data_IF_857251398246
#
_entry.id   IF_857251398246
#
_cell.length_a   1.000
_cell.length_b   1.000
_cell.length_c   1.000
_cell.angle_alpha   90.00
_cell.angle_beta   90.00
_cell.angle_gamma   90.00
#
_symmetry.space_group_name_H-M   'P 1'
#
loop_
_entity.id
_entity.type
_entity.pdbx_description
1 polymer ?
#
# COMPACT_ATOMS: atom_id res chain seq x y z
N UNK A 1 -43.40 52.80 17.95
CA UNK A 1 -43.98 51.59 17.74
C UNK A 1 -43.10 50.23 16.53
N UNK A 2 -42.00 50.34 16.29
CA UNK A 2 -41.61 49.74 15.65
C UNK A 2 -41.88 47.86 15.43
N UNK A 3 -42.39 47.44 14.54
CA UNK A 3 -42.86 45.83 14.70
C UNK A 3 -41.12 45.56 13.86
N UNK A 4 -40.82 44.63 14.59
CA UNK A 4 -39.50 43.42 14.77
C UNK A 4 -39.89 42.22 13.92
N UNK A 5 -39.56 42.53 12.63
CA UNK A 5 -39.72 40.73 12.09
C UNK A 5 -38.46 40.43 11.73
N UNK A 6 -39.16 39.28 12.70
CA UNK A 6 -38.23 38.08 13.28
C UNK A 6 -38.23 37.22 11.88
N UNK A 7 -37.26 37.40 10.85
CA UNK A 7 -36.85 36.17 9.62
C UNK A 7 -36.51 34.96 10.37
N UNK A 8 -37.16 34.04 10.31
CA UNK A 8 -36.58 32.82 10.89
C UNK A 8 -35.42 32.29 9.47
N UNK A 9 -34.10 31.96 9.25
CA UNK A 9 -33.23 31.37 8.84
C UNK A 9 -34.02 29.72 8.74
N UNK A 10 -34.68 29.40 7.92
CA UNK A 10 -34.86 27.80 7.45
C UNK A 10 -33.59 27.14 6.79
N UNK A 11 -32.42 26.74 7.81
CA UNK A 11 -31.55 26.23 7.33
C UNK A 11 -31.79 24.67 6.92
N UNK A 12 -31.93 24.60 5.55
CA UNK A 12 -32.15 23.25 4.88
C UNK A 12 -31.17 22.89 4.84
N UNK A 13 -31.18 21.84 5.60
CA UNK A 13 -29.37 21.14 5.83
C UNK A 13 -29.58 20.19 4.70
N UNK A 14 -28.71 20.40 3.78
CA UNK A 14 -28.13 19.51 2.52
C UNK A 14 -27.90 18.37 2.85
N UNK A 15 -29.19 17.26 2.19
CA UNK A 15 -29.15 16.11 2.29
C UNK A 15 -27.45 15.27 2.26
N UNK A 16 -27.10 14.60 2.94
CA UNK A 16 -25.79 13.81 2.91
C UNK A 16 -25.44 13.42 1.73
N UNK A 17 -24.66 13.89 1.04
CA UNK A 17 -23.79 13.33 -0.43
C UNK A 17 -23.91 12.15 -0.10
N UNK A 18 -24.41 11.13 -0.81
CA UNK A 18 -24.59 10.11 -0.83
C UNK A 18 -23.13 9.49 -2.06
N UNK A 19 -22.32 8.38 -0.88
CA UNK A 19 -21.56 7.98 -2.18
C UNK A 19 -21.99 7.37 -3.66
N UNK A 20 -21.00 7.85 -4.79
CA UNK A 20 -20.76 7.17 -5.76
C UNK A 20 -21.47 5.73 -5.65
N UNK A 21 -22.84 5.31 -6.98
CA UNK A 21 -22.61 3.80 -6.73
C UNK A 21 -20.65 2.19 -6.85
N UNK A 22 -20.80 3.29 -8.09
CA UNK A 22 -19.69 2.83 -8.73
C UNK A 22 -17.97 2.63 -7.61
N UNK A 23 -18.30 3.95 -6.51
CA UNK A 23 -16.87 3.71 -5.57
C UNK A 23 -17.17 3.00 -4.58
N UNK A 24 -18.84 2.72 -4.00
CA UNK A 24 -19.15 1.83 -3.11
C UNK A 24 -18.91 0.51 -3.55
N UNK A 25 -19.05 -0.03 -4.76
CA UNK A 25 -18.86 -0.88 -5.55
C UNK A 25 -16.83 -1.45 -5.35
N UNK A 26 -16.72 -0.45 -5.50
CA UNK A 26 -15.18 0.03 -5.43
C UNK A 26 -14.29 -0.67 -4.05
N UNK A 27 -15.43 -0.09 -3.24
CA UNK A 27 -14.67 -0.46 -1.66
C UNK A 27 -15.31 -1.54 -1.04
N UNK A 28 -16.34 -2.15 -1.69
CA UNK A 28 -16.76 -3.65 -1.50
C UNK A 28 -15.75 -4.44 -1.91
N UNK A 29 -15.29 -4.39 -2.92
CA UNK A 29 -13.99 -5.25 -3.64
C UNK A 29 -13.09 -5.10 -2.87
N UNK A 30 -12.90 -4.22 -2.46
CA UNK A 30 -11.33 -3.56 -1.79
C UNK A 30 -11.59 -4.72 -0.22
N UNK A 31 -13.07 -4.75 0.24
CA UNK A 31 -13.38 -5.43 1.91
C UNK A 31 -13.00 -7.03 1.59
N UNK A 32 -12.89 -7.84 0.25
CA UNK A 32 -13.07 -8.83 0.06
C UNK A 32 -11.21 -9.58 0.14
N UNK A 33 -10.65 -8.68 0.35
CA UNK A 33 -9.07 -9.00 0.22
C UNK A 33 -8.95 -9.99 1.32
N UNK A 34 -8.11 -10.88 1.28
CA UNK A 34 -7.81 -11.65 2.52
C UNK A 34 -6.49 -11.35 2.84
N UNK A 35 -5.50 -10.83 3.46
CA UNK A 35 -4.07 -10.62 3.31
C UNK A 35 -3.55 -11.92 3.87
N UNK A 36 -2.57 -12.40 3.40
CA UNK A 36 -2.12 -13.52 4.44
C UNK A 36 -1.38 -13.18 5.44
N UNK A 37 -1.12 -13.75 6.60
CA UNK A 37 -0.60 -13.94 8.13
C UNK A 37 0.11 -12.89 8.53
N UNK A 38 1.50 -12.86 7.18
CA UNK A 38 2.21 -11.94 7.62
C UNK A 38 2.09 -10.37 7.45
N UNK A 39 1.25 -9.84 7.05
CA UNK A 39 0.46 -8.77 6.63
C UNK A 39 -0.56 -8.66 7.54
N UNK A 40 -0.40 -7.25 8.17
CA UNK A 40 -1.92 -6.48 8.51
C UNK A 40 -2.54 -5.20 7.69
N UNK A 41 -3.90 -5.26 7.26
CA UNK A 41 -4.35 -4.25 6.49
C UNK A 41 -5.29 -3.71 7.69
N UNK A 42 -5.21 -2.38 7.59
CA UNK A 42 -5.88 -1.64 8.57
C UNK A 42 -6.40 -0.13 8.06
N UNK A 43 -7.61 0.31 8.01
CA UNK A 43 -8.09 1.57 7.91
C UNK A 43 -7.43 2.47 8.06
N UNK A 44 -7.22 3.50 7.59
CA UNK A 44 -6.57 4.69 7.93
C UNK A 44 -7.10 6.32 7.36
N UNK A 45 -7.35 7.02 8.28
CA UNK A 45 -8.13 8.75 7.56
C UNK A 45 -7.54 8.68 6.28
N UNK A 46 -7.73 8.78 4.72
CA UNK A 46 -7.77 8.82 3.69
C UNK A 46 -7.20 10.76 3.81
N UNK A 47 -6.89 11.15 2.69
CA UNK A 47 -6.14 12.14 2.23
C UNK A 47 -7.86 13.11 1.86
N UNK A 48 -7.79 14.02 2.36
CA UNK A 48 -8.93 15.26 2.10
C UNK A 48 -8.75 16.40 1.23
N UNK A 49 -9.31 16.58 0.04
CA UNK A 49 -9.01 17.62 -1.07
C UNK A 49 -8.01 16.77 -2.16
N UNK A 50 -7.77 16.16 -2.24
CA UNK A 50 -6.92 15.19 -3.73
C UNK A 50 -7.92 14.74 -4.93
N UNK A 51 -9.20 14.46 -4.12
CA UNK A 51 -10.14 14.11 -4.73
C UNK A 51 -11.53 14.17 -4.22
N UNK A 52 -13.02 14.04 -4.50
CA UNK A 52 -14.67 14.08 -4.64
C UNK A 52 -14.59 13.03 -3.18
N UNK A 53 -14.00 11.88 -4.18
CA UNK A 53 -13.89 10.63 -2.73
C UNK A 53 -12.91 10.12 -2.90
N UNK A 54 -12.46 9.49 -1.51
CA UNK A 54 -11.08 8.88 -1.10
C UNK A 54 -10.84 7.90 -0.23
N UNK A 55 -10.27 6.77 -0.27
CA UNK A 55 -10.27 6.05 0.91
C UNK A 55 -9.05 5.38 0.85
N UNK A 56 -8.32 5.08 2.28
CA UNK A 56 -6.84 4.65 2.20
C UNK A 56 -7.06 3.51 3.78
N UNK A 57 -6.20 2.56 3.13
CA UNK A 57 -5.12 1.64 3.84
C UNK A 57 -4.13 2.10 4.50
N UNK A 58 -3.52 1.12 5.67
CA UNK A 58 -2.43 1.02 5.69
C UNK A 58 -1.92 -0.29 6.32
N UNK A 59 -0.57 -0.52 5.57
CA UNK A 59 -0.54 -1.93 5.82
C UNK A 59 0.96 -2.32 6.30
N UNK A 60 1.17 -3.23 6.83
CA UNK A 60 2.45 -3.80 7.66
C UNK A 60 2.82 -4.89 7.36
N UNK A 61 3.61 -5.36 7.38
CA UNK A 61 4.42 -6.38 6.94
C UNK A 61 5.45 -7.09 8.01
N UNK A 62 5.06 -8.23 8.66
CA UNK A 62 6.50 -8.77 10.00
C UNK A 62 5.57 -9.51 10.91
N UNK A 63 6.00 -9.89 11.88
CA UNK A 63 4.70 -10.73 13.19
C UNK A 63 4.07 -9.63 13.74
N UNK A 64 2.84 -10.33 13.37
CA UNK A 64 2.01 -9.41 14.05
C UNK A 64 1.76 -9.12 15.71
N UNK A 65 1.98 -9.85 16.44
CA UNK A 65 2.48 -10.41 17.74
C UNK A 65 3.84 -9.12 17.99
N UNK A 66 4.76 -8.56 17.24
CA UNK A 66 6.14 -8.12 17.73
C UNK A 66 5.72 -6.63 16.50
N UNK A 67 5.47 -5.95 17.20
CA UNK A 67 5.32 -4.25 16.39
C UNK A 67 6.98 -3.60 16.26
N UNK A 68 7.47 -4.48 16.68
CA UNK A 68 9.29 -3.98 16.32
C UNK A 68 9.99 -4.48 15.54
N UNK A 69 9.13 -5.74 14.96
CA UNK A 69 9.72 -6.39 14.03
C UNK A 69 8.74 -6.29 12.53
N UNK A 70 8.65 -4.94 12.17
CA UNK A 70 8.45 -4.37 11.06
C UNK A 70 9.30 -4.51 9.59
N UNK A 71 8.81 -5.53 9.04
CA UNK A 71 9.70 -5.84 7.59
C UNK A 71 9.91 -4.74 6.40
N UNK A 72 8.55 -4.61 6.55
CA UNK A 72 7.79 -3.13 5.24
C UNK A 72 6.32 -2.83 6.16
N UNK A 73 6.14 -1.55 5.51
CA UNK A 73 5.25 -0.77 5.66
C UNK A 73 4.79 -0.15 4.54
N UNK A 74 3.32 0.45 4.39
CA UNK A 74 3.10 0.84 3.27
C UNK A 74 1.83 1.21 3.61
N UNK A 75 0.95 2.21 2.76
CA UNK A 75 -0.36 2.90 2.16
C UNK A 75 -0.62 2.56 0.95
N UNK A 76 -1.91 2.34 0.57
CA UNK A 76 -3.08 2.35 0.18
C UNK A 76 -3.78 2.57 -0.55
N UNK A 77 -4.14 3.66 -1.86
CA UNK A 77 -4.78 5.11 -1.63
C UNK A 77 -5.92 4.97 -2.43
N UNK A 78 -6.94 4.75 -2.79
CA UNK A 78 -7.81 5.05 -3.78
C UNK A 78 -8.66 6.97 -3.73
N UNK A 79 -8.51 7.25 -4.78
CA UNK A 79 -8.82 8.69 -5.17
C UNK A 79 -9.99 8.38 -6.40
N UNK A 80 -11.00 8.48 -5.87
CA UNK A 80 -12.34 9.03 -7.13
C UNK A 80 -12.81 10.25 -7.68
N UNK A 81 -12.75 10.40 -8.54
CA UNK A 81 -13.39 11.80 -8.90
C UNK A 81 -15.05 10.96 -10.44
N UNK A 82 -16.04 10.97 -9.88
CA UNK A 82 -17.08 10.49 -11.27
C UNK A 82 -16.97 11.46 -12.09
N UNK A 83 -16.23 13.12 -12.00
CA UNK A 83 -16.36 13.71 -13.44
C UNK A 83 -15.10 13.48 -14.78
N UNK A 84 -14.40 12.38 -13.32
CA UNK A 84 -13.08 11.96 -14.25
C UNK A 84 -12.07 12.90 -14.14
N UNK A 85 -10.84 12.84 -14.01
CA UNK A 85 -9.89 13.83 -13.76
C UNK A 85 -8.73 13.65 -14.92
N UNK A 86 -8.42 14.87 -15.68
CA UNK A 86 -7.62 14.82 -17.07
C UNK A 86 -6.17 14.07 -16.79
N UNK A 87 -5.64 14.83 -15.86
CA UNK A 87 -4.39 14.05 -15.71
C UNK A 87 -3.97 12.67 -15.05
N UNK A 88 -5.32 11.89 -14.94
CA UNK A 88 -5.38 10.47 -14.28
C UNK A 88 -6.16 9.89 -15.43
N UNK A 89 -6.41 10.74 -16.63
CA UNK A 89 -7.33 9.65 -18.04
C UNK A 89 -8.12 8.86 -17.32
N UNK A 90 -8.95 9.09 -16.18
CA UNK A 90 -9.94 7.82 -16.02
C UNK A 90 -10.28 8.77 -14.53
N UNK A 91 -11.42 8.08 -13.75
CA UNK A 91 -12.35 8.63 -12.99
C UNK A 91 -11.62 8.04 -11.73
N UNK A 92 -10.46 6.33 -11.15
CA UNK A 92 -10.35 5.94 -10.19
C UNK A 92 -8.93 5.92 -10.14
N UNK A 93 -7.93 6.52 -9.32
CA UNK A 93 -6.54 6.50 -8.85
C UNK A 93 -6.41 6.11 -8.18
N UNK A 94 -5.38 4.90 -8.21
CA UNK A 94 -4.76 4.05 -6.70
C UNK A 94 -3.15 5.25 -7.22
N UNK A 95 -3.12 4.66 -5.76
CA UNK A 95 -1.94 5.43 -5.18
C UNK A 95 -1.17 4.56 -3.90
N UNK A 96 -0.16 3.92 -4.21
CA UNK A 96 0.98 3.00 -3.69
C UNK A 96 2.01 3.82 -2.73
N UNK A 97 2.38 3.84 -1.56
CA UNK A 97 3.80 3.88 -1.02
C UNK A 97 4.00 2.80 -0.24
N UNK A 98 5.33 2.21 -0.12
CA UNK A 98 6.17 1.30 0.46
C UNK A 98 7.18 1.80 0.73
N UNK A 99 7.29 1.72 1.93
CA UNK A 99 8.51 1.39 2.65
C UNK A 99 9.42 0.05 3.33
N UNK A 100 10.21 -0.37 3.09
CA UNK A 100 10.79 -2.01 3.48
C UNK A 100 12.73 -1.84 3.88
N UNK A 101 12.79 -2.27 5.05
CA UNK A 101 13.95 -2.30 5.16
C UNK A 101 15.02 -3.65 4.65
N UNK A 102 15.79 -2.92 3.85
CA UNK A 102 16.61 -4.78 3.05
C UNK A 102 18.19 -4.50 3.58
N UNK A 103 18.68 -6.11 2.20
CA UNK A 103 20.52 -5.95 2.98
C UNK A 103 21.60 -5.36 2.30
N UNK A 104 21.88 -4.68 2.43
CA UNK A 104 22.67 -4.09 1.54
C UNK A 104 23.73 -4.75 0.58
N UNK A 105 23.51 -6.02 0.24
CA UNK A 105 24.27 -6.67 -0.71
C UNK A 105 23.42 -6.53 -1.96
N UNK A 106 22.17 -6.30 -2.23
CA UNK A 106 21.25 -6.33 -2.96
C UNK A 106 21.03 -4.93 -3.41
N UNK A 107 21.22 -3.82 -2.71
CA UNK A 107 21.11 -2.84 -3.07
C UNK A 107 22.36 -2.07 -3.81
N UNK A 108 23.39 -2.53 -4.43
CA UNK A 108 23.86 -2.45 -4.94
C UNK A 108 24.33 -2.38 -5.80
N UNK A 109 23.33 -3.29 -6.33
CA UNK A 109 22.75 -3.66 -7.88
C UNK A 109 22.05 -2.78 -8.10
N UNK A 110 23.57 -2.25 -9.86
CA UNK A 110 22.66 -1.04 -9.93
C UNK A 110 21.19 -1.44 -11.20
N UNK A 111 20.97 -2.70 -11.41
CA UNK A 111 19.77 -2.90 -11.31
C UNK A 111 18.58 -3.42 -10.32
N UNK A 112 18.66 -2.91 -9.34
CA UNK A 112 18.26 -2.90 -8.24
C UNK A 112 16.71 -2.64 -8.37
N UNK A 113 17.17 -1.01 -8.46
CA UNK A 113 15.49 0.20 -9.10
C UNK A 113 14.67 -0.81 -10.21
N UNK A 114 15.44 -1.00 -11.23
CA UNK A 114 14.48 -1.56 -12.50
C UNK A 114 13.97 -2.75 -11.84
N UNK A 115 14.31 -3.60 -10.90
CA UNK A 115 13.70 -5.12 -10.37
C UNK A 115 12.86 -4.67 -9.13
N UNK A 116 12.88 -3.85 -8.69
CA UNK A 116 11.83 -2.99 -7.87
C UNK A 116 10.58 -2.47 -8.48
N UNK A 117 11.10 -1.92 -9.43
CA UNK A 117 9.74 -1.34 -10.06
C UNK A 117 9.16 -2.41 -10.79
N UNK A 118 9.71 -3.60 -11.65
CA UNK A 118 8.77 -4.40 -11.85
C UNK A 118 7.69 -5.49 -11.23
N UNK A 119 8.37 -5.62 -9.80
CA UNK A 119 7.35 -6.36 -9.03
C UNK A 119 5.97 -5.43 -8.48
N UNK A 120 5.79 -3.81 -8.94
CA UNK A 120 4.72 -3.42 -9.22
C UNK A 120 4.20 -3.90 -10.79
N UNK A 121 4.66 -3.91 -11.73
CA UNK A 121 3.64 -3.88 -12.68
C UNK A 121 3.65 -5.21 -13.45
N UNK A 122 4.64 -5.88 -12.86
CA UNK A 122 4.02 -7.51 -12.83
C UNK A 122 2.99 -8.07 -11.96
N UNK A 123 3.01 -8.02 -11.03
CA UNK A 123 2.21 -7.98 -10.11
C UNK A 123 0.68 -7.50 -10.55
N UNK A 124 0.56 -6.20 -10.99
CA UNK A 124 -0.70 -5.44 -11.08
C UNK A 124 -0.89 -6.67 -12.62
N UNK A 125 -0.54 -6.80 -13.39
CA UNK A 125 -0.56 -7.55 -14.25
C UNK A 125 -1.02 -9.10 -14.09
N UNK A 126 -0.10 -9.82 -13.29
CA UNK A 126 -0.53 -10.97 -12.50
C UNK A 126 -2.39 -10.94 -12.19
N UNK A 127 -2.43 -10.31 -11.29
CA UNK A 127 -3.74 -10.34 -10.22
C UNK A 127 -4.76 -9.68 -11.34
N UNK A 128 -4.31 -9.87 -12.47
CA UNK A 128 -5.47 -9.38 -13.27
C UNK A 128 -5.82 -7.60 -13.25
N UNK A 129 -5.38 -6.88 -12.63
CA UNK A 129 -6.05 -5.63 -12.54
C UNK A 129 -5.68 -4.81 -13.19
N UNK A 130 -6.90 -4.33 -14.20
CA UNK A 130 -6.87 -3.36 -15.23
C UNK A 130 -6.23 -2.21 -14.87
N UNK A 131 -5.64 -1.44 -15.80
CA UNK A 131 -4.76 -0.53 -15.53
C UNK A 131 -4.07 0.53 -16.65
N UNK A 132 -3.97 1.47 -16.32
CA UNK A 132 -3.28 2.26 -17.59
C UNK A 132 -2.40 3.42 -16.69
N UNK A 133 -1.73 4.49 -17.20
CA UNK A 133 -0.85 5.14 -16.79
C UNK A 133 -0.47 5.42 -15.35
N UNK A 134 0.54 4.46 -15.63
CA UNK A 134 1.12 3.81 -14.12
C UNK A 134 2.38 4.24 -14.06
N UNK A 135 3.13 4.88 -13.03
CA UNK A 135 4.27 6.06 -13.05
C UNK A 135 4.42 5.93 -11.56
N UNK A 136 5.95 6.40 -11.39
CA UNK A 136 6.53 6.02 -10.07
C UNK A 136 8.08 6.41 -9.94
N UNK A 137 8.24 6.38 -8.33
CA UNK A 137 9.54 6.21 -8.23
C UNK A 137 10.06 5.36 -6.95
N UNK A 138 11.53 4.70 -7.49
CA UNK A 138 12.22 3.60 -6.66
C UNK A 138 13.45 4.50 -5.92
N UNK A 139 13.42 5.03 -4.42
CA UNK A 139 14.17 5.77 -3.91
C UNK A 139 15.07 4.25 -2.85
N UNK A 140 16.28 4.66 -2.94
CA UNK A 140 17.13 3.87 -2.17
C UNK A 140 17.90 4.56 -0.96
N UNK A 141 17.92 4.40 0.14
CA UNK A 141 18.57 5.07 1.08
C UNK A 141 19.23 3.84 1.65
N UNK A 142 20.67 4.47 1.73
CA UNK A 142 21.63 4.00 2.47
C UNK A 142 22.24 4.81 3.51
N UNK A 143 22.22 4.34 5.27
CA UNK A 143 22.67 5.02 6.39
C UNK A 143 24.10 4.64 7.00
N UNK A 144 24.87 5.06 7.04
CA UNK A 144 26.43 4.54 7.78
C UNK A 144 26.21 5.50 9.25
N UNK A 145 26.04 4.92 10.32
CA UNK A 145 25.88 5.02 11.13
C UNK A 145 27.23 5.61 12.34
N UNK A 146 27.54 6.74 12.62
CA UNK A 146 29.10 6.77 13.63
C UNK A 146 28.93 7.32 14.71
N UNK A 147 30.16 7.33 15.47
CA UNK A 147 30.56 7.71 17.29
C UNK A 147 29.54 6.51 17.91
N UNK A 148 28.25 7.21 18.66
CA UNK A 148 28.29 6.52 20.23
C UNK A 148 26.63 5.07 19.36
N UNK A 149 26.42 5.37 18.22
CA UNK A 149 25.63 5.01 17.60
C UNK A 149 26.06 3.78 16.30
N UNK A 150 27.37 3.56 16.35
CA UNK A 150 28.17 3.15 15.25
C UNK A 150 27.25 1.56 15.48
N UNK A 151 27.30 1.38 14.53
CA UNK A 151 26.58 -0.75 13.75
C UNK A 151 27.90 -0.56 12.74
N UNK A 152 28.01 -2.38 12.49
CA UNK A 152 28.64 -2.72 12.15
C UNK A 152 27.82 -2.95 10.47
N UNK A 153 26.14 -2.63 11.13
CA UNK A 153 25.51 -3.08 9.94
C UNK A 153 25.01 -1.42 9.42
N UNK A 154 25.25 -1.68 8.04
CA UNK A 154 24.49 -0.73 7.11
C UNK A 154 22.75 -1.23 6.83
N UNK A 155 22.15 -0.05 7.00
CA UNK A 155 20.43 -0.35 6.80
C UNK A 155 20.50 0.28 5.40
N UNK A 156 19.89 -0.66 4.58
CA UNK A 156 19.82 0.23 3.58
C UNK A 156 17.68 0.67 3.24
N UNK A 157 17.20 1.35 3.10
CA UNK A 157 15.95 1.31 2.86
C UNK A 157 15.65 1.47 1.64
N UNK A 158 14.28 0.68 1.18
CA UNK A 158 13.81 1.04 -0.20
C UNK A 158 12.10 1.36 -0.26
N UNK A 159 11.89 2.70 -0.97
CA UNK A 159 11.13 3.28 -0.93
C UNK A 159 10.34 2.96 -2.27
N UNK A 160 9.35 2.67 -2.63
CA UNK A 160 8.80 2.91 -3.38
C UNK A 160 7.12 3.78 -3.61
N UNK A 161 7.00 4.31 -4.54
CA UNK A 161 5.75 5.50 -4.60
C UNK A 161 5.39 5.10 -5.97
N UNK A 162 3.93 5.00 -6.36
CA UNK A 162 3.62 4.71 -7.43
C UNK A 162 2.21 5.70 -7.31
N UNK A 163 1.29 5.33 -8.67
CA UNK A 163 0.33 5.71 -8.85
C UNK A 163 0.01 5.10 -10.45
N UNK A 164 -1.18 4.95 -10.34
CA UNK A 164 -2.35 4.37 -11.42
C UNK A 164 -3.10 4.28 -11.29
N UNK A 165 -3.87 4.57 -12.90
CA UNK A 165 -5.50 4.47 -13.12
C UNK A 165 -6.22 3.06 -13.44
N UNK A 166 -7.03 2.67 -12.62
CA UNK A 166 -7.69 1.43 -12.09
C UNK A 166 -8.92 1.44 -13.21
N UNK A 167 -8.79 0.69 -13.72
CA UNK A 167 -10.09 0.21 -14.66
C UNK A 167 -11.46 -0.32 -14.23
N UNK A 168 -12.81 -0.04 -14.02
CA UNK A 168 -13.46 -0.14 -13.35
C UNK A 168 -13.58 -0.95 -11.85
N UNK A 169 -13.81 -1.53 -11.24
CA UNK A 169 -14.59 -1.25 -9.76
C UNK A 169 -13.76 -2.38 -8.74
N UNK A 170 -12.88 -3.70 -10.04
CA UNK A 170 -12.17 -4.81 -9.33
C UNK A 170 -10.75 -4.15 -8.48
N UNK A 171 -10.87 -3.70 -7.39
CA UNK A 171 -9.86 -2.62 -6.52
C UNK A 171 -9.37 -3.87 -5.69
N UNK A 172 -10.21 -4.78 -5.39
CA UNK A 172 -9.46 -6.15 -5.03
C UNK A 172 -8.46 -6.72 -5.26
N UNK A 173 -8.23 -7.16 -6.64
CA UNK A 173 -7.18 -6.99 -7.58
C UNK A 173 -5.99 -6.19 -7.61
N UNK A 174 -6.39 -4.89 -7.38
CA UNK A 174 -4.98 -3.77 -7.12
C UNK A 174 -4.78 -3.91 -5.84
N UNK A 175 -5.42 -4.19 -4.79
CA UNK A 175 -4.88 -4.26 -3.34
C UNK A 175 -3.64 -5.38 -3.57
N UNK A 176 -4.70 -6.50 -3.93
CA UNK A 176 -4.01 -8.11 -3.71
C UNK A 176 -2.51 -7.81 -4.36
N UNK A 177 -2.27 -7.33 -5.60
CA UNK A 177 -1.38 -6.75 -6.29
C UNK A 177 -0.28 -5.86 -5.38
N UNK A 178 -0.39 -5.09 -4.99
CA UNK A 178 0.11 -4.27 -3.98
C UNK A 178 0.83 -4.86 -2.61
N UNK A 179 -0.38 -5.54 -2.16
CA UNK A 179 0.49 -6.82 -1.22
C UNK A 179 1.36 -7.66 -1.32
N UNK A 180 1.50 -8.35 -2.78
CA UNK A 180 2.50 -8.66 -3.11
C UNK A 180 3.80 -7.59 -3.32
N UNK A 181 3.97 -6.83 -4.08
CA UNK A 181 4.73 -5.59 -3.54
C UNK A 181 5.96 -5.58 -2.75
N UNK A 182 4.23 -5.45 -1.76
CA UNK A 182 5.13 -5.06 0.05
C UNK A 182 5.56 -6.47 0.30
N UNK A 183 4.95 -7.61 0.34
CA UNK A 183 5.80 -9.34 0.37
C UNK A 183 6.97 -9.24 0.00
N UNK A 184 7.20 -8.79 -1.47
CA UNK A 184 8.65 -9.11 -2.30
C UNK A 184 9.93 -7.87 -1.49
N UNK A 185 8.90 -6.87 -1.22
CA UNK A 185 10.03 -5.92 -0.40
C UNK A 185 10.57 -6.10 0.44
N UNK A 186 9.98 -6.85 1.33
CA UNK A 186 9.80 -7.76 2.89
C UNK A 186 10.77 -9.00 2.88
N UNK A 187 10.69 -9.19 1.62
CA UNK A 187 12.02 -10.57 1.50
C UNK A 187 11.10 -11.63 1.93
N UNK A 188 9.61 -11.66 1.92
CA UNK A 188 8.44 -12.92 1.84
C UNK A 188 8.73 -14.06 1.37
N UNK A 189 8.55 -14.94 1.23
CA UNK A 189 8.96 -16.28 0.18
C UNK A 189 7.06 -15.93 -0.41
N UNK A 190 7.42 -16.58 -2.05
CA UNK A 190 5.95 -16.64 -2.68
C UNK A 190 5.38 -17.27 -1.84
N UNK A 191 3.34 -16.96 -2.12
CA UNK A 191 2.19 -17.36 -1.25
C UNK A 191 2.71 -18.60 -1.77
N UNK A 192 2.39 -19.81 -0.64
CA UNK A 192 2.60 -21.17 -0.56
C UNK A 192 4.01 -22.04 -0.48
N UNK A 193 4.87 -21.36 -0.83
CA UNK A 193 6.20 -21.60 -0.53
C UNK A 193 6.72 -21.59 1.15
N UNK A 194 6.67 -23.01 1.88
CA UNK A 194 7.37 -22.63 3.19
C UNK A 194 8.70 -22.80 3.02
N UNK A 195 9.73 -22.50 3.83
CA UNK A 195 10.96 -22.25 4.46
C UNK A 195 11.44 -23.95 4.74
N UNK A 196 11.74 -24.56 4.46
CA UNK A 196 12.15 -25.50 5.18
C UNK A 196 13.23 -25.46 6.13
N UNK A 197 12.85 -24.86 7.66
CA UNK A 197 13.77 -24.89 8.56
C UNK A 197 15.25 -25.39 8.44
N UNK A 198 15.91 -25.37 8.36
CA UNK A 198 17.26 -26.39 8.54
C UNK A 198 17.70 -26.22 9.82
N UNK A 199 16.59 -27.59 10.83
CA UNK A 199 16.73 -27.78 11.69
C UNK A 199 17.05 -29.47 11.96
N UNK A 200 18.16 -29.85 11.48
CA UNK A 200 19.07 -30.54 11.92
C UNK A 200 19.89 -31.11 12.82
N UNK A 201 19.46 -30.38 13.86
CA UNK A 201 19.61 -31.44 15.25
C UNK A 201 19.60 -33.42 15.44
N UNK A 202 20.04 -33.86 14.64
CA UNK A 202 20.38 -35.30 15.25
C UNK A 202 21.18 -35.24 16.74
N UNK A 203 20.28 -35.34 17.44
CA UNK A 203 20.69 -35.71 18.40
C UNK A 203 20.79 -37.59 18.59
N UNK A 204 22.06 -37.88 18.30
CA UNK A 204 23.06 -39.36 18.67
C UNK A 204 23.22 -39.29 20.12
N UNK A 205 22.17 -39.91 20.23
CA UNK A 205 22.12 -41.02 21.90
C UNK A 205 22.75 -42.15 21.64
N UNK A 206 23.86 -42.04 21.68
CA UNK A 206 24.77 -42.93 22.21
C UNK A 206 24.86 -43.59 23.70
N UNK A 207 24.64 -44.91 23.53
CA UNK A 207 24.75 -45.77 24.46
C UNK A 207 25.25 -45.80 25.79
#
# INVERSE_FOLDING_TARGET
MAQQRNRADDGVASPPVQKPAEFQAALEALATVHPRAEVVVEHIPAPQRLAPWSHAVGIRVGDPADDEDELASGRFIVLFDPEGHEAWQGTTRCVGYLSASTDSEMVDDSMFSAVAWSWLTDALTEHGAAHHSVGGTVTRTASTRFGSIASPEHSVDVEIRASWTAEGTDLDKHLSAFLEVLGNAAGLPPVGVHLLSSNGQTVDSGA
#
